data_IF_139411208782
#
_entry.id   IF_139411208782
#
_cell.length_a   1.000
_cell.length_b   1.000
_cell.length_c   1.000
_cell.angle_alpha   90.00
_cell.angle_beta   90.00
_cell.angle_gamma   90.00
#
_symmetry.space_group_name_H-M   'P 1'
#
loop_
_entity.id
_entity.type
_entity.pdbx_description
1 polymer ?
#
# COMPACT_ATOMS: atom_id res chain seq x y z
N UNK A 1 14.29 -50.68 36.56
CA UNK A 1 13.73 -49.80 35.28
C UNK A 1 14.16 -49.73 34.41
N UNK A 2 13.44 -49.30 33.53
CA UNK A 2 14.10 -49.23 32.03
C UNK A 2 13.88 -50.30 31.31
N UNK A 3 12.49 -50.65 30.93
CA UNK A 3 12.02 -51.54 30.11
C UNK A 3 10.37 -51.42 29.53
N UNK A 4 9.42 -50.30 30.63
CA UNK A 4 8.48 -49.50 30.02
C UNK A 4 8.34 -48.35 29.34
N UNK A 5 9.15 -47.66 29.18
CA UNK A 5 9.64 -46.45 28.43
C UNK A 5 9.98 -46.49 27.42
N UNK A 6 10.86 -47.74 26.94
CA UNK A 6 10.60 -48.39 25.66
C UNK A 6 9.33 -48.75 24.54
N UNK A 7 8.12 -49.22 25.43
CA UNK A 7 7.20 -49.60 24.82
C UNK A 7 6.25 -48.58 24.30
N UNK A 8 6.51 -47.25 24.84
CA UNK A 8 5.85 -46.02 24.74
C UNK A 8 5.82 -45.41 23.24
N UNK A 9 7.11 -46.14 22.74
CA UNK A 9 7.64 -44.91 22.04
C UNK A 9 7.46 -45.91 20.29
N UNK A 10 7.13 -47.30 21.04
CA UNK A 10 7.02 -48.51 20.03
C UNK A 10 5.76 -48.64 19.29
N UNK A 11 4.94 -48.33 19.99
CA UNK A 11 3.31 -48.18 19.38
C UNK A 11 3.28 -47.15 18.32
N UNK A 12 2.61 -48.13 17.31
CA UNK A 12 2.24 -47.29 16.06
C UNK A 12 1.19 -45.96 16.82
N UNK A 13 1.48 -44.97 16.75
CA UNK A 13 0.51 -43.74 16.88
C UNK A 13 -0.62 -43.65 15.75
N UNK A 14 -1.54 -44.60 16.33
CA UNK A 14 -2.86 -45.00 15.31
C UNK A 14 -3.62 -43.29 15.12
N UNK A 15 -2.56 -42.64 14.74
CA UNK A 15 -3.01 -41.26 13.85
C UNK A 15 -4.40 -41.46 13.27
N UNK A 16 -5.47 -40.97 14.33
CA UNK A 16 -7.00 -41.36 13.89
C UNK A 16 -6.96 -40.48 12.69
N UNK A 17 -7.20 -40.17 11.14
CA UNK A 17 -7.01 -39.53 10.06
C UNK A 17 -7.60 -37.93 10.68
N UNK A 18 -7.32 -36.95 10.40
CA UNK A 18 -7.65 -35.74 10.93
C UNK A 18 -8.87 -35.50 9.49
N UNK A 19 -10.19 -34.99 9.99
CA UNK A 19 -11.50 -35.14 9.03
C UNK A 19 -10.89 -33.72 7.77
N UNK A 20 -11.06 -34.68 7.10
CA UNK A 20 -10.52 -33.61 5.14
C UNK A 20 -11.00 -32.14 5.66
N UNK A 21 -11.67 -31.94 6.14
CA UNK A 21 -12.67 -30.71 6.16
C UNK A 21 -11.60 -29.89 6.96
N UNK A 22 -11.15 -29.96 8.08
CA UNK A 22 -10.24 -29.32 9.09
C UNK A 22 -8.90 -29.33 8.72
N UNK A 23 -8.50 -30.20 7.76
CA UNK A 23 -7.14 -30.53 7.01
C UNK A 23 -6.85 -29.41 5.98
N UNK A 24 -8.51 -29.06 5.28
CA UNK A 24 -8.28 -28.12 4.34
C UNK A 24 -8.38 -26.75 4.85
N UNK A 25 -8.96 -26.68 5.86
CA UNK A 25 -8.89 -24.92 6.56
C UNK A 25 -7.25 -24.26 7.26
N UNK A 26 -6.42 -25.94 7.56
CA UNK A 26 -5.17 -25.37 7.77
C UNK A 26 -4.92 -25.83 7.14
N UNK A 27 -4.61 -26.17 5.56
CA UNK A 27 -3.70 -26.15 4.46
C UNK A 27 -4.30 -25.03 3.78
N UNK A 28 -5.51 -24.36 3.55
CA UNK A 28 -5.42 -23.36 2.74
C UNK A 28 -4.73 -21.84 3.49
N UNK A 29 -4.87 -21.96 4.89
CA UNK A 29 -4.53 -20.90 5.67
C UNK A 29 -2.65 -20.96 5.26
N UNK A 30 -2.45 -21.59 5.73
CA UNK A 30 -0.96 -22.30 5.00
C UNK A 30 -0.37 -22.15 3.58
N UNK A 31 -1.43 -22.51 2.92
CA UNK A 31 -1.16 -21.41 1.23
C UNK A 31 -1.60 -20.07 0.83
N UNK A 32 -2.23 -19.45 1.55
CA UNK A 32 -3.11 -18.08 1.41
C UNK A 32 -1.54 -17.67 2.08
N UNK A 33 -1.41 -17.77 3.19
CA UNK A 33 -0.43 -17.23 3.96
C UNK A 33 0.75 -17.16 3.20
N UNK A 34 1.00 -18.37 2.72
CA UNK A 34 2.65 -18.00 1.72
C UNK A 34 2.50 -17.50 0.42
N UNK A 35 1.74 -17.47 0.09
CA UNK A 35 1.05 -16.49 -1.35
C UNK A 35 1.33 -15.11 -1.04
N UNK A 36 0.64 -15.07 0.14
CA UNK A 36 0.84 -13.25 0.69
C UNK A 36 2.01 -13.22 1.19
N UNK A 37 3.08 -13.55 2.01
CA UNK A 37 4.24 -13.30 2.04
C UNK A 37 5.11 -13.63 0.64
N UNK A 38 4.63 -14.16 -0.45
CA UNK A 38 5.82 -14.59 -1.15
C UNK A 38 5.28 -13.50 -1.99
N UNK A 39 4.17 -12.85 -2.02
CA UNK A 39 3.91 -11.21 -2.97
C UNK A 39 4.93 -10.21 -2.43
N UNK A 40 3.96 -10.24 -1.37
CA UNK A 40 4.38 -8.85 -0.56
C UNK A 40 5.20 -8.79 0.32
N UNK A 41 5.64 -9.37 1.21
CA UNK A 41 6.77 -9.44 2.52
C UNK A 41 7.87 -10.43 2.05
N UNK A 42 8.85 -10.96 0.86
CA UNK A 42 9.71 -12.05 0.55
C UNK A 42 10.45 -12.05 1.69
N UNK A 43 11.15 -11.00 2.39
CA UNK A 43 11.55 -11.24 3.57
C UNK A 43 11.23 -12.16 4.75
N UNK A 44 10.45 -12.40 4.70
CA UNK A 44 9.40 -13.26 5.78
C UNK A 44 9.71 -14.64 5.83
N UNK A 45 9.59 -15.29 4.10
CA UNK A 45 9.57 -16.77 3.67
C UNK A 45 10.80 -17.81 3.84
N UNK A 46 12.05 -16.90 4.92
CA UNK A 46 13.29 -18.06 4.74
C UNK A 46 13.53 -18.50 3.12
N UNK A 47 14.20 -19.42 3.29
CA UNK A 47 14.26 -20.67 1.93
C UNK A 47 13.16 -21.65 1.51
N UNK A 48 12.28 -21.50 2.68
CA UNK A 48 11.65 -23.26 2.73
C UNK A 48 10.50 -22.74 1.87
N UNK A 49 9.70 -23.36 0.92
CA UNK A 49 8.31 -23.32 0.91
C UNK A 49 7.70 -23.98 2.02
N UNK A 50 6.90 -23.55 2.62
CA UNK A 50 5.52 -24.76 3.34
C UNK A 50 4.84 -25.58 2.64
N UNK A 51 3.89 -25.20 1.53
CA UNK A 51 3.33 -25.71 0.35
C UNK A 51 4.19 -27.17 -0.04
N UNK A 52 5.26 -26.95 -0.42
CA UNK A 52 5.86 -27.96 -1.03
C UNK A 52 6.57 -29.00 0.11
N UNK A 53 6.71 -28.84 1.14
CA UNK A 53 6.69 -29.15 2.34
C UNK A 53 5.66 -30.27 2.56
N UNK A 54 3.86 -29.46 2.61
CA UNK A 54 3.17 -30.43 3.01
C UNK A 54 3.09 -31.74 1.04
N UNK A 55 3.04 -31.37 0.52
CA UNK A 55 2.74 -32.23 -0.77
C UNK A 55 4.18 -33.72 -0.88
N UNK A 56 5.04 -33.21 0.02
CA UNK A 56 6.32 -34.27 0.40
C UNK A 56 5.50 -34.92 1.75
N UNK A 57 4.46 -34.76 2.62
CA UNK A 57 4.65 -35.24 4.45
C UNK A 57 4.04 -36.48 3.84
N UNK A 58 2.27 -36.32 3.71
CA UNK A 58 1.79 -37.87 3.29
C UNK A 58 0.67 -38.03 2.24
N UNK A 59 0.30 -38.90 2.15
CA UNK A 59 -0.92 -39.00 1.11
C UNK A 59 -1.88 -38.06 1.44
N UNK A 60 -2.61 -37.76 2.43
CA UNK A 60 -3.89 -37.24 3.03
C UNK A 60 -3.64 -35.72 2.61
N UNK A 61 -2.19 -35.20 3.21
CA UNK A 61 -1.90 -34.21 2.89
C UNK A 61 -1.61 -33.47 2.00
N UNK A 62 -0.87 -34.23 0.84
CA UNK A 62 -0.76 -34.19 -0.24
C UNK A 62 -1.85 -34.00 -0.80
N UNK A 63 -2.74 -34.97 -1.13
CA UNK A 63 -4.19 -34.93 -1.90
C UNK A 63 -5.54 -33.48 -0.98
N UNK A 64 -5.18 -33.27 0.01
CA UNK A 64 -5.69 -31.93 0.57
C UNK A 64 -4.81 -30.67 -0.06
N UNK A 65 -3.38 -30.40 -0.43
CA UNK A 65 -2.73 -29.32 -0.53
C UNK A 65 -2.93 -29.62 -1.67
N UNK A 66 -3.01 -30.51 -2.89
CA UNK A 66 -3.31 -30.50 -4.20
C UNK A 66 -4.78 -29.39 -4.38
N UNK A 67 -6.23 -30.24 -3.72
CA UNK A 67 -7.34 -29.38 -3.89
C UNK A 67 -7.21 -28.38 -3.65
N UNK A 68 -6.48 -27.68 -2.31
CA UNK A 68 -6.24 -25.99 -1.73
C UNK A 68 -5.65 -25.65 -3.39
N UNK A 69 -4.48 -26.15 -3.85
CA UNK A 69 -3.79 -25.19 -4.37
C UNK A 69 -4.65 -24.86 -5.80
N UNK A 70 -5.64 -26.29 -6.62
CA UNK A 70 -6.84 -26.12 -7.41
C UNK A 70 -7.33 -24.96 -7.05
N UNK A 71 -8.15 -24.80 -5.80
CA UNK A 71 -9.01 -23.62 -5.63
C UNK A 71 -8.62 -22.41 -5.25
N UNK A 72 -7.70 -22.20 -4.76
CA UNK A 72 -6.83 -20.93 -4.72
C UNK A 72 -6.18 -20.53 -6.03
N UNK A 73 -5.79 -21.34 -7.16
CA UNK A 73 -5.08 -21.17 -8.27
C UNK A 73 -6.06 -21.10 -9.42
N UNK A 74 -7.41 -21.92 -9.10
CA UNK A 74 -8.39 -22.22 -10.21
C UNK A 74 -7.88 -23.03 -11.27
N UNK A 75 -6.83 -24.00 -11.27
CA UNK A 75 -6.04 -24.31 -12.00
C UNK A 75 -6.98 -25.48 -12.56
N UNK A 76 -7.49 -25.80 -13.69
CA UNK A 76 -8.18 -27.56 -14.00
C UNK A 76 -7.22 -27.97 -14.23
N UNK A 77 -7.10 -29.48 -13.66
CA UNK A 77 -6.44 -30.72 -13.52
C UNK A 77 -6.73 -31.62 -15.04
N UNK A 78 -5.33 -31.76 -15.85
CA UNK A 78 -5.58 -32.52 -17.14
C UNK A 78 -6.09 -33.55 -16.99
N UNK A 79 -6.52 -34.59 -18.36
CA UNK A 79 -6.95 -35.92 -18.35
C UNK A 79 -6.42 -36.72 -17.18
N UNK A 80 -4.92 -36.71 -16.95
CA UNK A 80 -4.08 -37.26 -16.32
C UNK A 80 -3.85 -37.32 -15.05
N UNK A 81 -4.68 -35.96 -14.38
CA UNK A 81 -4.64 -35.62 -13.23
C UNK A 81 -3.40 -34.86 -12.92
N UNK A 82 -2.83 -34.02 -13.81
CA UNK A 82 -2.05 -33.46 -13.28
C UNK A 82 -2.08 -31.83 -13.63
N UNK A 83 -1.16 -30.66 -12.72
CA UNK A 83 -1.92 -29.45 -12.95
C UNK A 83 -1.02 -28.89 -14.56
N UNK A 84 -1.67 -28.02 -15.13
CA UNK A 84 -1.42 -27.82 -16.50
C UNK A 84 -0.58 -26.87 -16.80
N UNK A 85 -0.04 -26.61 -15.53
CA UNK A 85 1.36 -25.70 -15.22
C UNK A 85 1.54 -25.65 -13.79
N UNK A 86 2.93 -24.87 -13.88
CA UNK A 86 3.47 -24.33 -12.08
C UNK A 86 2.81 -23.51 -11.56
N UNK A 87 2.07 -24.01 -10.21
CA UNK A 87 1.21 -22.94 -9.72
C UNK A 87 2.15 -21.26 -9.08
N UNK A 88 3.30 -21.91 -8.97
CA UNK A 88 4.41 -21.02 -8.29
C UNK A 88 5.14 -19.94 -8.73
N UNK A 89 5.02 -20.33 -10.32
CA UNK A 89 5.50 -19.82 -11.44
C UNK A 89 4.82 -18.29 -11.58
N UNK A 90 3.70 -18.98 -11.51
CA UNK A 90 2.40 -17.38 -11.26
C UNK A 90 2.62 -16.56 -9.82
N UNK A 91 2.79 -16.99 -8.83
CA UNK A 91 3.28 -16.03 -7.70
C UNK A 91 5.09 -15.94 -7.66
N UNK A 92 5.91 -16.04 -8.17
CA UNK A 92 6.68 -15.24 -8.67
C UNK A 92 6.32 -14.10 -9.98
N UNK A 93 6.11 -14.13 -10.87
CA UNK A 93 5.30 -13.63 -11.77
C UNK A 93 4.55 -12.20 -11.14
N UNK A 94 4.13 -12.55 -10.29
CA UNK A 94 3.12 -11.44 -9.13
C UNK A 94 4.16 -10.93 -8.49
N UNK A 95 4.68 -11.41 -8.07
CA UNK A 95 5.52 -10.64 -6.64
C UNK A 95 6.63 -9.96 -7.85
N UNK A 96 6.82 -10.17 -9.00
CA UNK A 96 7.90 -9.39 -9.61
C UNK A 96 6.83 -8.00 -10.14
N UNK A 97 5.76 -8.04 -10.26
CA UNK A 97 4.71 -6.74 -10.78
C UNK A 97 4.31 -6.08 -9.49
N UNK A 98 4.21 -6.41 -8.46
CA UNK A 98 4.24 -6.07 -7.19
C UNK A 98 5.87 -5.01 -6.71
N UNK A 99 6.53 -5.90 -6.95
CA UNK A 99 8.22 -4.97 -7.02
C UNK A 99 8.39 -4.04 -8.16
N UNK A 100 7.85 -4.45 -9.37
CA UNK A 100 7.60 -2.98 -10.58
C UNK A 100 6.66 -1.69 -10.19
N UNK A 101 5.82 -2.15 -9.29
CA UNK A 101 4.86 -1.09 -9.32
C UNK A 101 4.79 -0.51 -7.47
N UNK A 102 5.45 -1.31 -7.23
CA UNK A 102 6.85 -0.24 -5.54
C UNK A 102 7.97 0.50 -6.17
N UNK A 103 8.42 -0.02 -7.30
CA UNK A 103 9.95 0.97 -8.04
C UNK A 103 9.04 1.63 -8.70
N UNK A 104 8.36 2.14 -9.38
CA UNK A 104 7.58 2.75 -10.19
C UNK A 104 8.11 4.07 -9.84
N UNK A 105 8.37 4.76 -10.46
CA UNK A 105 8.97 6.13 -10.44
C UNK A 105 7.85 7.02 -11.50
N UNK A 106 6.54 7.32 -10.88
CA UNK A 106 5.61 7.88 -11.85
C UNK A 106 6.01 9.42 -12.21
N UNK A 107 7.09 9.78 -11.74
CA UNK A 107 7.63 11.38 -12.86
C UNK A 107 8.33 11.12 -13.88
N UNK A 108 8.44 9.71 -14.19
CA UNK A 108 9.01 9.53 -16.01
C UNK A 108 7.86 8.73 -16.27
N UNK A 109 7.77 9.44 -17.19
CA UNK A 109 6.05 10.29 -18.94
C UNK A 109 6.47 8.49 -19.24
N UNK A 110 7.29 7.95 -19.13
CA UNK A 110 7.85 6.48 -19.97
C UNK A 110 7.42 5.72 -18.90
N UNK A 111 7.36 5.17 -17.74
CA UNK A 111 7.01 4.80 -16.15
C UNK A 111 5.66 4.88 -16.60
N UNK A 112 4.60 6.27 -15.83
CA UNK A 112 3.38 6.39 -16.53
C UNK A 112 2.49 6.31 -17.32
N UNK A 113 3.25 6.17 -18.92
CA UNK A 113 2.54 5.46 -20.17
C UNK A 113 2.72 4.35 -19.97
N UNK A 114 3.84 3.37 -19.42
CA UNK A 114 3.99 1.77 -19.11
C UNK A 114 3.27 1.07 -18.32
N UNK A 115 2.72 2.11 -17.24
CA UNK A 115 1.70 2.03 -15.76
C UNK A 115 0.44 2.05 -16.31
N UNK A 116 0.21 2.70 -17.48
CA UNK A 116 -1.56 3.01 -18.27
C UNK A 116 -1.94 1.77 -19.25
N UNK A 117 -0.66 1.61 -19.61
CA UNK A 117 -0.44 0.62 -20.49
C UNK A 117 -0.60 -0.66 -19.86
N UNK A 118 0.05 -0.95 -18.75
CA UNK A 118 -0.09 -1.95 -18.16
C UNK A 118 -1.61 -2.03 -17.62
N UNK A 119 -2.39 -0.96 -17.13
CA UNK A 119 -3.54 -1.14 -16.50
C UNK A 119 -4.49 -1.69 -17.85
N UNK A 120 -4.04 -0.57 -19.06
CA UNK A 120 -5.12 -0.77 -20.37
C UNK A 120 -5.08 -2.39 -20.57
N UNK A 121 -3.57 -3.05 -20.69
CA UNK A 121 -3.31 -4.03 -20.98
C UNK A 121 -4.26 -5.26 -20.40
N UNK A 122 -4.26 -5.02 -18.82
CA UNK A 122 -4.69 -5.47 -17.86
C UNK A 122 -5.84 -6.10 -17.99
N UNK A 123 -6.40 -6.50 -18.93
CA UNK A 123 -8.03 -7.36 -18.70
C UNK A 123 -7.50 -8.48 -17.61
N UNK A 124 -8.49 -8.04 -16.35
CA UNK A 124 -8.29 -9.30 -15.29
C UNK A 124 -8.40 -10.56 -15.83
N UNK A 125 -8.81 -10.76 -16.88
CA UNK A 125 -8.87 -12.23 -17.46
C UNK A 125 -7.75 -12.98 -18.46
N UNK A 126 -6.68 -11.41 -18.96
CA UNK A 126 -5.05 -12.05 -19.46
C UNK A 126 -4.62 -12.11 -18.72
N UNK A 127 -3.84 -10.88 -17.53
CA UNK A 127 -2.88 -11.09 -17.21
C UNK A 127 -2.39 -11.81 -16.07
N UNK A 128 -3.25 -12.71 -15.51
CA UNK A 128 -2.99 -13.85 -14.72
C UNK A 128 -2.61 -15.21 -15.04
N UNK A 129 -3.39 -15.23 -16.25
CA UNK A 129 -3.45 -16.61 -17.14
C UNK A 129 -4.06 -17.44 -16.18
N UNK A 130 -4.94 -16.99 -15.14
CA UNK A 130 -5.90 -17.93 -14.30
C UNK A 130 -7.38 -17.03 -14.34
N UNK A 131 -8.08 -17.76 -13.88
CA UNK A 131 -9.28 -17.44 -14.03
C UNK A 131 -9.38 -16.16 -12.99
N UNK A 132 -10.11 -15.49 -13.52
CA UNK A 132 -10.60 -14.12 -12.68
C UNK A 132 -11.17 -14.12 -11.19
N UNK A 133 -11.71 -15.39 -11.09
CA UNK A 133 -12.21 -15.45 -9.44
C UNK A 133 -10.91 -16.20 -8.69
N UNK A 134 -9.69 -16.25 -9.19
CA UNK A 134 -8.49 -16.76 -8.57
C UNK A 134 -8.45 -16.10 -7.32
N UNK A 135 -8.06 -16.56 -6.20
CA UNK A 135 -7.18 -15.82 -5.41
C UNK A 135 -5.44 -15.02 -5.50
N UNK A 136 -5.09 -15.20 -6.65
CA UNK A 136 -4.07 -14.49 -7.31
C UNK A 136 -4.18 -13.55 -8.12
N UNK A 137 -5.84 -13.72 -8.72
CA UNK A 137 -6.27 -12.31 -9.32
C UNK A 137 -6.30 -11.03 -8.48
N UNK A 138 -6.99 -11.81 -6.85
CA UNK A 138 -7.12 -10.32 -6.32
C UNK A 138 -6.02 -9.92 -6.06
N UNK A 139 -4.98 -10.59 -5.70
CA UNK A 139 -3.53 -10.20 -5.72
C UNK A 139 -3.01 -8.91 -6.70
N UNK A 140 -3.75 -9.31 -7.81
CA UNK A 140 -3.03 -9.00 -8.69
C UNK A 140 -3.93 -7.58 -9.49
N UNK A 141 -5.34 -7.67 -8.46
CA UNK A 141 -6.16 -6.30 -8.98
C UNK A 141 -5.62 -5.72 -7.31
N UNK A 142 -5.04 -5.95 -6.35
CA UNK A 142 -4.57 -4.95 -5.06
C UNK A 142 -2.71 -4.34 -5.73
N UNK A 143 -2.07 -4.84 -6.19
CA UNK A 143 -1.18 -4.46 -7.10
C UNK A 143 -1.44 -3.11 -8.00
N UNK A 144 -2.47 -3.50 -8.67
CA UNK A 144 -2.90 -2.65 -9.96
C UNK A 144 -3.26 -1.25 -9.00
N UNK A 145 -4.10 -1.50 -8.18
CA UNK A 145 -4.99 -0.55 -7.37
C UNK A 145 -3.86 0.57 -6.55
N UNK A 146 -2.68 -0.04 -5.73
CA UNK A 146 -1.83 0.25 -4.82
C UNK A 146 -1.27 1.50 -5.81
N UNK A 147 -0.74 0.72 -7.47
CA UNK A 147 0.20 1.63 -8.20
C UNK A 147 -1.27 2.62 -8.72
N UNK A 148 -2.35 2.41 -9.01
CA UNK A 148 -3.09 3.78 -9.59
C UNK A 148 -3.30 4.81 -8.61
N UNK A 149 -3.55 4.17 -7.44
CA UNK A 149 -3.39 5.30 -6.12
C UNK A 149 -2.49 5.94 -6.31
N UNK A 150 -1.17 5.41 -6.04
CA UNK A 150 0.23 5.92 -6.12
C UNK A 150 0.15 6.89 -6.91
N UNK A 151 0.19 6.26 -8.57
CA UNK A 151 0.05 7.68 -9.74
C UNK A 151 -0.91 8.66 -9.78
N UNK A 152 -2.05 8.46 -9.10
CA UNK A 152 -3.25 9.69 -9.14
C UNK A 152 -2.50 10.49 -7.85
N UNK A 153 -2.04 9.96 -6.56
CA UNK A 153 -1.70 11.27 -5.60
C UNK A 153 -0.72 11.68 -7.01
N UNK A 154 0.75 11.16 -7.01
CA UNK A 154 1.51 12.43 -7.93
C UNK A 154 1.26 13.28 -9.34
N UNK A 155 0.07 12.69 -9.91
CA UNK A 155 0.08 13.79 -11.32
C UNK A 155 -0.68 14.89 -10.80
N UNK A 156 -0.66 16.04 -11.60
CA UNK A 156 -1.04 17.26 -11.07
C UNK A 156 -2.59 17.57 -12.13
N UNK A 157 -3.03 16.61 -12.71
CA UNK A 157 -4.19 17.05 -13.32
C UNK A 157 -5.26 16.26 -12.36
N UNK A 158 -6.33 17.45 -12.30
CA UNK A 158 -7.55 17.50 -11.49
C UNK A 158 -8.69 16.47 -12.26
N UNK A 159 -8.65 16.04 -13.50
CA UNK A 159 -9.53 14.87 -14.20
C UNK A 159 -8.81 14.20 -13.76
N UNK A 160 -7.91 13.68 -14.66
CA UNK A 160 -7.20 12.94 -14.18
C UNK A 160 -7.24 12.25 -12.97
N UNK A 161 -6.75 13.05 -11.70
CA UNK A 161 -7.21 12.46 -10.22
C UNK A 161 -8.74 11.80 -10.54
N UNK A 162 -9.84 12.33 -11.14
CA UNK A 162 -10.79 12.49 -10.46
C UNK A 162 -11.28 11.18 -10.67
N UNK A 163 -10.81 11.26 -12.14
CA UNK A 163 -11.22 9.43 -13.45
C UNK A 163 -10.24 8.37 -12.52
N UNK A 164 -8.89 8.65 -12.28
CA UNK A 164 -8.18 7.11 -11.70
C UNK A 164 -8.60 7.10 -9.94
N UNK A 165 -9.05 7.88 -9.27
CA UNK A 165 -9.64 7.66 -8.33
C UNK A 165 -11.17 6.59 -8.16
N UNK A 166 -11.82 6.98 -9.03
CA UNK A 166 -13.51 6.43 -9.55
C UNK A 166 -12.80 4.50 -9.75
N UNK A 167 -11.87 4.87 -10.83
CA UNK A 167 -11.14 3.06 -11.19
C UNK A 167 -10.15 2.76 -10.05
N UNK A 168 -9.48 3.09 -9.10
CA UNK A 168 -8.97 2.30 -7.88
C UNK A 168 -9.91 2.01 -7.07
N UNK A 169 -11.33 3.19 -7.01
CA UNK A 169 -12.50 2.35 -6.01
C UNK A 169 -13.39 1.12 -6.76
N UNK A 170 -12.89 0.96 -7.95
CA UNK A 170 -13.82 0.05 -8.89
C UNK A 170 -12.71 -1.04 -8.80
N UNK A 171 -11.20 -1.07 -9.31
CA UNK A 171 -10.63 -1.73 -8.80
C UNK A 171 -10.38 -2.73 -7.52
N UNK A 172 -10.56 -2.26 -6.63
CA UNK A 172 -10.75 -2.08 -5.08
C UNK A 172 -12.17 -3.09 -4.43
N UNK A 173 -13.39 -2.33 -5.11
CA UNK A 173 -14.55 -3.72 -5.39
C UNK A 173 -14.25 -5.36 -5.26
N UNK A 174 -13.52 -4.92 -6.89
CA UNK A 174 -12.98 -6.22 -7.27
C UNK A 174 -12.50 -6.93 -6.41
N UNK A 175 -10.95 -6.05 -5.68
CA UNK A 175 -10.26 -6.88 -5.11
C UNK A 175 -10.30 -7.73 -3.85
N UNK A 176 -11.66 -6.93 -3.30
CA UNK A 176 -12.35 -7.42 -2.04
C UNK A 176 -13.19 -8.36 -2.39
N UNK A 177 -13.67 -8.53 -3.28
CA UNK A 177 -14.82 -9.23 -3.74
C UNK A 177 -14.51 -10.97 -3.89
N UNK A 178 -15.14 -11.98 -3.13
CA UNK A 178 -14.76 -13.14 -2.63
C UNK A 178 -16.34 -13.97 -2.83
N UNK A 179 -15.85 -14.76 -3.03
CA UNK A 179 -17.40 -16.10 -3.55
C UNK A 179 -17.72 -16.61 -2.53
N UNK A 180 -18.88 -16.69 -1.77
CA UNK A 180 -19.72 -16.77 -0.63
C UNK A 180 -19.35 -18.34 0.01
N UNK A 181 -19.31 -19.17 -1.36
CA UNK A 181 -18.34 -20.55 -0.30
C UNK A 181 -17.36 -20.46 -0.26
N UNK A 182 -16.26 -19.32 -0.69
CA UNK A 182 -14.57 -19.86 -0.34
C UNK A 182 -14.25 -18.47 0.23
N UNK A 183 -14.95 -17.99 1.03
CA UNK A 183 -14.58 -16.42 1.73
C UNK A 183 -13.17 -17.14 2.43
N UNK A 184 -12.80 -17.87 3.28
CA UNK A 184 -12.11 -18.56 4.03
C UNK A 184 -10.81 -17.96 3.24
N UNK A 185 -10.76 -18.83 2.23
CA UNK A 185 -9.33 -18.30 1.07
C UNK A 185 -9.13 -17.24 1.16
N UNK A 186 -9.91 -16.11 1.08
CA UNK A 186 -9.73 -14.87 0.28
C UNK A 186 -9.51 -13.52 1.68
N UNK A 187 -9.59 -14.51 2.73
CA UNK A 187 -9.86 -13.37 3.61
C UNK A 187 -8.45 -12.62 3.71
N UNK A 188 -7.08 -12.89 3.40
CA UNK A 188 -5.64 -12.24 3.76
C UNK A 188 -5.64 -11.01 2.35
N UNK A 189 -6.15 -11.27 1.51
CA UNK A 189 -6.31 -10.98 0.26
C UNK A 189 -7.51 -9.63 0.44
N UNK A 190 -8.61 -9.26 0.93
CA UNK A 190 -9.34 -8.81 1.47
C UNK A 190 -9.44 -7.80 2.45
N UNK A 191 -8.34 -8.67 3.79
CA UNK A 191 -7.84 -7.86 4.65
C UNK A 191 -7.15 -6.43 4.11
N UNK A 192 -6.11 -7.32 3.16
CA UNK A 192 -5.14 -6.25 2.67
C UNK A 192 -5.92 -5.46 1.69
N UNK A 193 -6.61 -5.78 1.03
CA UNK A 193 -7.63 -4.75 0.06
C UNK A 193 -8.03 -3.40 0.85
N UNK A 194 -8.87 -4.17 2.32
CA UNK A 194 -9.15 -2.89 3.16
C UNK A 194 -8.32 -2.20 4.10
N UNK A 195 -6.62 -2.70 3.96
CA UNK A 195 -5.97 -1.95 4.69
C UNK A 195 -4.99 -0.88 3.56
N UNK A 196 -5.01 -1.18 2.44
CA UNK A 196 -4.68 -0.39 1.24
C UNK A 196 -5.55 0.90 1.17
N UNK A 197 -6.53 0.18 0.93
CA UNK A 197 -7.99 1.24 0.84
C UNK A 197 -7.92 2.20 1.64
N UNK A 198 -7.89 2.45 2.85
CA UNK A 198 -7.85 3.08 4.09
C UNK A 198 -6.52 3.87 4.11
N UNK A 199 -5.28 3.01 3.93
CA UNK A 199 -4.51 3.86 3.72
C UNK A 199 -4.38 5.02 2.64
N UNK A 200 -4.84 4.57 1.35
CA UNK A 200 -4.75 5.87 0.62
C UNK A 200 -5.78 6.65 0.68
N UNK A 201 -6.57 6.03 1.44
CA UNK A 201 -7.88 7.68 1.42
C UNK A 201 -7.39 8.17 2.56
N UNK A 202 -6.65 7.92 3.40
CA UNK A 202 -5.46 8.88 4.09
C UNK A 202 -4.60 9.76 3.51
N UNK A 203 -4.16 9.01 2.62
CA UNK A 203 -3.29 9.89 1.41
C UNK A 203 -3.65 10.83 1.06
N UNK A 204 -5.07 10.57 0.36
CA UNK A 204 -5.87 12.02 -0.17
C UNK A 204 -6.45 12.86 0.69
N UNK A 205 -6.79 12.47 1.67
CA UNK A 205 -7.36 13.27 2.61
C UNK A 205 -6.02 14.18 2.95
N UNK A 206 -4.98 13.71 3.40
CA UNK A 206 -3.42 14.39 3.85
C UNK A 206 -3.08 15.36 2.51
N UNK A 207 -3.19 14.92 1.23
CA UNK A 207 -2.77 15.68 -0.46
C UNK A 207 -3.60 17.00 -0.37
N UNK A 208 -5.00 16.85 0.30
CA UNK A 208 -6.00 17.51 0.34
C UNK A 208 -5.16 18.70 1.18
N UNK A 209 -5.06 18.43 2.17
CA UNK A 209 -4.33 19.59 3.10
C UNK A 209 -3.68 20.04 3.04
N UNK A 210 -2.71 19.33 2.23
CA UNK A 210 -1.38 19.71 1.64
C UNK A 210 -1.27 20.84 0.29
N UNK A 211 -2.16 20.81 -0.61
CA UNK A 211 -2.67 21.63 -1.17
C UNK A 211 -3.24 22.77 -0.98
N UNK A 212 -3.89 22.44 0.46
CA UNK A 212 -4.26 24.01 1.40
C UNK A 212 -2.58 24.77 1.68
N UNK A 213 -2.12 24.23 2.07
CA UNK A 213 -0.62 24.68 2.77
C UNK A 213 -0.19 25.29 1.77
N UNK A 214 0.41 24.88 0.56
CA UNK A 214 1.22 25.24 -0.93
C UNK A 214 -0.22 26.54 -0.82
N UNK A 215 -1.61 26.71 -1.03
CA UNK A 215 -2.19 28.06 -1.64
C UNK A 215 -1.75 29.01 -0.11
N UNK A 216 -1.76 28.59 0.85
CA UNK A 216 -0.95 29.26 1.89
C UNK A 216 0.38 30.03 1.88
N UNK A 217 1.63 28.76 1.54
CA UNK A 217 2.95 29.51 0.71
C UNK A 217 2.73 30.39 -0.60
N UNK A 218 1.65 29.94 -1.55
CA UNK A 218 1.40 30.91 -2.45
C UNK A 218 0.84 32.29 -2.12
N UNK A 219 0.05 31.99 -1.20
CA UNK A 219 0.19 33.86 -0.45
C UNK A 219 0.58 34.39 -0.30
N UNK A 220 1.48 33.91 0.98
CA UNK A 220 2.66 34.57 1.84
C UNK A 220 3.68 34.70 1.23
N UNK A 221 4.05 33.88 -0.11
CA UNK A 221 5.33 34.25 -1.05
C UNK A 221 5.43 35.62 -1.43
N UNK A 222 3.98 36.09 -1.90
CA UNK A 222 3.83 37.34 -2.56
C UNK A 222 3.44 38.37 -1.89
N UNK A 223 3.65 38.47 -0.35
CA UNK A 223 3.77 39.42 0.36
C UNK A 223 5.52 40.22 0.61
N UNK A 224 5.67 41.55 0.48
CA UNK A 224 7.23 41.78 0.78
C UNK A 224 7.92 41.74 2.27
N UNK A 225 6.63 42.56 3.15
CA UNK A 225 6.68 42.67 4.43
C UNK A 225 5.39 41.98 5.28
N UNK A 226 5.81 41.93 6.41
CA UNK A 226 4.79 41.35 7.55
C UNK A 226 4.10 42.18 8.06
N UNK A 227 3.74 43.84 7.05
CA UNK A 227 2.65 44.50 7.00
C UNK A 227 1.30 44.02 5.87
N UNK A 228 2.21 43.27 4.78
CA UNK A 228 1.36 43.25 3.81
C UNK A 228 0.55 41.87 4.07
N UNK A 229 0.29 40.87 4.94
CA UNK A 229 -0.34 40.13 5.05
C UNK A 229 -2.05 40.75 5.90
N UNK A 230 -2.60 40.32 5.10
CA UNK A 230 -3.81 40.40 5.81
C UNK A 230 -4.24 39.50 7.00
N UNK A 231 -4.89 40.11 8.07
CA UNK A 231 -5.20 39.38 9.61
C UNK A 231 -6.28 38.06 8.93
N UNK A 232 -7.26 38.12 7.93
CA UNK A 232 -7.77 37.25 7.24
C UNK A 232 -6.74 35.54 6.27
N UNK A 233 -5.89 36.01 6.20
CA UNK A 233 -4.82 34.98 5.48
C UNK A 233 -4.53 34.35 7.17
N UNK A 234 -4.05 35.07 7.84
CA UNK A 234 -3.18 34.27 9.11
C UNK A 234 -4.44 33.41 9.75
N UNK A 235 -5.39 33.88 9.90
CA UNK A 235 -6.66 33.14 10.88
C UNK A 235 -6.79 32.28 9.87
N UNK A 236 -6.83 31.93 8.51
CA UNK A 236 -6.91 30.79 7.62
C UNK A 236 -6.19 29.79 7.90
N UNK A 237 -4.55 30.62 7.57
CA UNK A 237 -3.64 29.55 7.91
C UNK A 237 -3.46 28.60 9.46
N UNK A 238 -3.91 29.57 10.53
CA UNK A 238 -4.23 28.88 12.04
C UNK A 238 -5.30 27.91 11.30
N UNK A 239 -6.44 28.11 10.77
CA UNK A 239 -7.80 26.96 10.74
C UNK A 239 -7.13 26.02 10.05
N UNK A 240 -6.15 26.02 8.89
CA UNK A 240 -5.83 24.76 8.35
C UNK A 240 -4.55 23.96 8.87
N UNK A 241 -4.01 24.71 9.89
CA UNK A 241 -2.97 23.92 10.82
C UNK A 241 -3.64 23.04 11.91
N UNK A 242 -4.94 23.61 12.94
CA UNK A 242 -6.08 23.00 13.17
C UNK A 242 -6.78 22.17 12.50
N UNK A 243 -7.24 21.95 11.77
CA UNK A 243 -7.83 21.14 10.56
C UNK A 243 -6.46 19.76 10.31
N UNK A 244 -5.42 20.00 9.98
CA UNK A 244 -4.29 19.00 10.07
C UNK A 244 -4.11 18.61 11.92
N UNK A 245 -4.10 19.13 12.93
CA UNK A 245 -3.58 18.99 13.77
C UNK A 245 -4.86 17.33 14.09
N UNK A 246 -6.37 17.97 14.10
CA UNK A 246 -7.53 17.46 13.99
C UNK A 246 -7.74 15.91 12.98
N UNK A 247 -7.33 15.90 11.90
CA UNK A 247 -6.68 15.14 11.04
C UNK A 247 -7.13 13.79 11.24
N UNK A 248 -5.96 13.16 12.73
CA UNK A 248 -5.84 12.50 13.62
C UNK A 248 -7.53 11.57 13.92
N UNK A 249 -8.42 12.54 14.51
CA UNK A 249 -9.59 12.45 15.11
C UNK A 249 -10.50 12.22 14.15
N UNK A 250 -10.72 12.70 12.96
CA UNK A 250 -11.24 12.76 11.33
C UNK A 250 -11.12 11.74 10.61
N UNK A 251 -10.29 10.86 11.34
CA UNK A 251 -9.58 9.67 10.15
C UNK A 251 -10.46 8.35 11.34
N UNK A 252 -11.09 8.54 12.09
CA UNK A 252 -11.76 7.83 13.06
C UNK A 252 -12.70 6.48 12.62
N UNK A 253 -12.27 5.64 11.69
CA UNK A 253 -13.50 4.77 11.52
C UNK A 253 -12.51 3.24 10.77
N UNK A 254 -13.61 2.08 11.20
CA UNK A 254 -13.35 0.86 12.20
C UNK A 254 -11.92 1.13 12.55
N UNK A 255 -10.94 0.89 11.69
CA UNK A 255 -9.71 0.90 12.59
C UNK A 255 -9.39 1.67 13.16
N UNK A 256 -8.36 1.74 14.09
CA UNK A 256 -7.63 2.50 14.99
C UNK A 256 -6.44 3.29 14.05
N UNK A 257 -6.95 3.75 12.47
CA UNK A 257 -5.56 4.40 11.88
C UNK A 257 -4.78 5.31 12.12
N UNK A 258 -3.82 5.06 13.21
CA UNK A 258 -2.91 6.46 13.35
C UNK A 258 -2.27 7.02 12.25
N UNK A 259 -1.64 8.35 12.01
CA UNK A 259 -0.77 8.55 11.11
C UNK A 259 0.68 8.07 11.51
N UNK A 260 1.23 7.64 9.95
CA UNK A 260 2.18 7.02 10.10
C UNK A 260 3.29 7.82 9.58
N UNK A 261 4.92 7.34 9.39
CA UNK A 261 6.05 8.05 8.29
C UNK A 261 5.29 7.97 6.83
N UNK A 262 5.02 6.40 6.68
CA UNK A 262 4.61 5.99 5.29
C UNK A 262 3.59 6.73 4.86
N UNK A 263 3.02 7.06 5.53
CA UNK A 263 1.28 7.68 5.10
C UNK A 263 2.20 9.82 5.19
N UNK A 264 2.99 9.73 5.87
CA UNK A 264 3.83 11.33 5.77
C UNK A 264 4.26 11.86 4.52
N UNK A 265 5.07 10.30 4.13
CA UNK A 265 5.71 10.59 3.22
C UNK A 265 4.92 10.71 1.97
N UNK A 266 3.93 9.76 1.45
CA UNK A 266 3.64 9.46 0.46
C UNK A 266 2.18 10.42 -0.14
N UNK A 267 2.02 11.23 1.75
CA UNK A 267 1.01 12.70 1.37
C UNK A 267 1.97 13.93 1.00
N UNK A 268 3.21 13.94 -0.03
CA UNK A 268 4.00 14.81 -1.10
C UNK A 268 3.05 15.60 -1.45
N UNK A 269 3.38 17.08 -0.61
CA UNK A 269 2.82 18.04 -1.82
C UNK A 269 3.74 18.28 -3.21
N UNK A 270 2.68 18.41 -4.09
CA UNK A 270 3.43 18.82 -5.67
C UNK A 270 3.02 19.78 -5.83
N UNK A 271 3.75 20.24 -5.50
CA UNK A 271 4.26 22.59 -6.51
C UNK A 271 4.62 22.15 -6.91
N UNK A 272 3.51 22.75 -7.83
CA UNK A 272 4.06 23.57 -9.00
C UNK A 272 4.71 24.90 -8.47
N UNK A 273 6.05 24.89 -8.57
CA UNK A 273 6.87 26.23 -8.49
C UNK A 273 6.78 27.11 -10.01
N UNK A 274 5.69 27.67 -9.80
CA UNK A 274 5.49 28.78 -11.29
C UNK A 274 6.68 29.82 -10.55
N UNK A 275 7.45 29.48 -10.64
CA UNK A 275 9.02 30.84 -10.94
C UNK A 275 8.28 31.79 -11.66
N UNK A 276 8.57 32.99 -11.26
CA UNK A 276 8.64 33.76 -12.74
C UNK A 276 10.02 33.99 -13.66
N UNK A 277 10.41 32.73 -14.11
CA UNK A 277 11.85 32.52 -15.04
C UNK A 277 12.15 30.98 -14.79
N UNK A 278 11.49 31.11 -16.38
CA UNK A 278 11.54 29.64 -17.32
C UNK A 278 11.95 28.41 -17.15
N UNK A 279 12.22 27.74 -15.50
CA UNK A 279 12.36 26.84 -15.54
C UNK A 279 11.63 26.39 -13.92
N UNK A 280 10.73 25.15 -14.73
CA UNK A 280 9.48 24.31 -13.70
C UNK A 280 10.94 23.72 -12.52
N UNK A 281 10.90 23.67 -11.76
CA UNK A 281 11.45 23.41 -10.75
C UNK A 281 10.34 22.73 -9.53
N UNK A 282 10.07 21.42 -9.70
CA UNK A 282 8.81 20.33 -8.74
C UNK A 282 9.93 20.31 -7.77
N UNK A 283 9.15 21.19 -6.47
CA UNK A 283 9.73 20.89 -5.70
C UNK A 283 8.56 19.98 -4.48
N UNK A 284 9.37 18.78 -4.13
CA UNK A 284 8.35 18.34 -2.99
C UNK A 284 8.57 18.50 -2.02
N UNK A 285 7.59 19.09 -1.42
CA UNK A 285 7.70 19.44 0.39
C UNK A 285 6.64 18.26 0.99
N UNK A 286 6.88 17.34 1.59
CA UNK A 286 6.38 16.58 2.53
C UNK A 286 5.48 17.38 3.55
N UNK A 287 4.77 17.26 3.84
CA UNK A 287 3.63 17.92 4.89
C UNK A 287 4.87 18.34 5.86
N UNK A 288 5.67 17.43 6.43
CA UNK A 288 6.68 17.60 7.57
C UNK A 288 7.94 18.82 7.20
N UNK A 289 8.17 18.91 6.16
CA UNK A 289 8.94 19.78 5.22
C UNK A 289 8.91 20.98 5.10
N UNK A 290 7.08 21.12 4.40
CA UNK A 290 6.41 22.44 4.89
C UNK A 290 6.55 23.14 6.80
N UNK A 291 6.08 22.22 6.89
CA UNK A 291 6.17 22.90 8.95
C UNK A 291 7.15 23.23 8.97
N UNK A 292 8.39 22.31 8.75
CA UNK A 292 9.70 23.09 8.85
C UNK A 292 10.00 24.09 8.61
N UNK A 293 9.77 24.29 7.39
CA UNK A 293 10.07 25.73 6.54
C UNK A 293 8.93 26.62 7.20
N UNK A 294 7.54 26.19 7.68
CA UNK A 294 7.25 27.56 7.91
C UNK A 294 8.07 27.83 9.77
N UNK A 295 8.70 26.60 10.10
CA UNK A 295 9.53 27.20 11.68
C UNK A 295 11.21 27.75 11.55
N UNK A 296 11.44 27.17 10.24
CA UNK A 296 12.60 27.54 10.53
C UNK A 296 13.33 28.75 9.14
N UNK A 297 12.29 28.58 8.27
CA UNK A 297 12.18 29.84 7.20
C UNK A 297 12.55 31.13 6.81
N UNK A 298 13.88 31.49 6.77
CA UNK A 298 14.15 33.04 6.81
C UNK A 298 12.93 33.80 5.93
N UNK A 299 12.11 33.69 4.68
CA UNK A 299 11.30 34.15 4.14
C UNK A 299 9.63 34.30 4.54
N UNK A 300 9.67 32.96 5.66
CA UNK A 300 8.09 33.13 5.81
C UNK A 300 8.01 34.22 7.03
N UNK A 301 7.31 35.41 6.74
CA UNK A 301 6.73 36.35 7.36
C UNK A 301 5.14 35.68 8.10
N UNK A 302 5.78 34.65 9.36
CA UNK A 302 4.60 34.12 10.30
C UNK A 302 4.67 35.13 11.12
N UNK A 303 3.15 35.04 11.43
CA UNK A 303 2.56 35.34 13.03
C UNK A 303 3.46 34.32 13.77
N UNK A 304 3.50 34.29 15.09
CA UNK A 304 3.72 33.81 16.15
C UNK A 304 2.82 32.22 16.29
N UNK A 305 1.97 32.61 16.38
CA UNK A 305 0.64 31.59 16.45
C UNK A 305 1.07 30.26 15.28
N UNK A 306 0.96 30.78 14.23
CA UNK A 306 1.65 29.74 13.02
C UNK A 306 2.37 29.05 13.14
N UNK A 307 3.49 29.64 13.72
CA UNK A 307 4.38 28.86 13.78
C UNK A 307 4.80 28.22 14.85
N UNK A 308 4.00 28.51 16.21
CA UNK A 308 3.92 27.61 17.30
C UNK A 308 3.20 26.67 17.08
N UNK A 309 2.32 26.76 16.52
CA UNK A 309 1.26 25.84 15.94
C UNK A 309 1.59 24.40 14.85
N UNK A 310 2.68 25.06 13.88
CA UNK A 310 3.68 24.32 13.07
C UNK A 310 4.54 23.44 13.83
N UNK A 311 5.26 24.22 14.72
CA UNK A 311 6.01 23.09 15.54
C UNK A 311 5.39 22.54 16.40
N UNK A 312 4.67 22.77 16.81
CA UNK A 312 3.58 21.49 18.00
C UNK A 312 3.08 20.45 16.86
N UNK A 313 2.99 20.07 15.53
CA UNK A 313 2.69 19.39 15.12
C UNK A 313 4.39 18.66 15.11
N UNK A 314 5.01 19.47 13.81
CA UNK A 314 6.49 18.72 14.04
C UNK A 314 6.98 17.98 15.01
N UNK A 315 6.76 18.39 16.47
CA UNK A 315 7.23 17.78 17.83
C UNK A 315 6.26 16.45 17.79
N UNK A 316 4.96 16.08 17.25
CA UNK A 316 4.01 15.43 17.46
C UNK A 316 4.01 13.91 16.06
N UNK A 317 4.85 14.70 15.43
CA UNK A 317 4.99 13.73 13.90
C UNK A 317 6.36 13.44 13.53
N UNK A 318 6.96 14.24 14.01
CA UNK A 318 8.44 13.89 13.83
C UNK A 318 9.50 12.88 14.04
N UNK A 319 8.96 12.42 14.65
CA UNK A 319 9.86 10.85 15.68
C UNK A 319 8.98 9.71 14.80
N UNK A 320 7.81 9.87 14.35
CA UNK A 320 7.42 9.03 13.01
C UNK A 320 7.92 8.85 11.80
N UNK A 321 8.93 9.82 11.23
CA UNK A 321 9.40 10.12 10.17
C UNK A 321 10.70 9.23 10.13
N UNK A 322 11.58 8.55 8.92
CA UNK A 322 12.38 8.08 9.08
C UNK A 322 14.05 8.78 9.17
N UNK A 323 14.95 8.57 9.68
CA UNK A 323 16.19 9.28 9.71
C UNK A 323 16.24 9.77 8.81
N UNK A 324 17.26 11.93 9.22
CA UNK A 324 17.51 11.51 7.75
C UNK A 324 16.50 12.79 7.03
N UNK A 325 15.01 12.49 7.28
CA UNK A 325 14.09 13.22 6.43
C UNK A 325 14.39 14.76 6.44
N UNK A 326 15.23 15.22 7.82
CA UNK A 326 15.32 16.72 7.62
C UNK A 326 16.37 17.48 7.03
N UNK A 327 17.07 16.69 6.06
CA UNK A 327 18.31 16.73 5.34
C UNK A 327 18.17 16.68 3.64
N UNK A 328 16.56 16.43 3.53
CA UNK A 328 16.05 15.94 2.00
C UNK A 328 15.43 16.80 1.37
N UNK A 329 15.33 17.93 1.89
CA UNK A 329 14.67 18.92 1.34
C UNK A 329 16.04 19.85 0.95
N UNK A 330 17.17 19.79 1.48
CA UNK A 330 18.18 20.31 0.85
C UNK A 330 18.90 19.66 -0.59
N UNK A 331 18.67 18.38 -0.44
CA UNK A 331 19.92 17.82 -1.65
C UNK A 331 19.37 17.75 -2.82
N UNK A 332 18.06 17.87 -2.98
CA UNK A 332 17.40 18.68 -4.49
C UNK A 332 17.62 19.75 -5.36
N UNK A 333 18.26 20.90 -4.63
CA UNK A 333 18.74 21.98 -4.84
C UNK A 333 19.82 21.88 -6.34
N UNK A 334 19.47 22.14 -7.51
CA UNK A 334 20.67 22.10 -8.07
C UNK A 334 21.72 22.80 -8.40
N UNK A 335 23.51 22.96 -7.88
CA UNK A 335 24.32 23.94 -7.30
C UNK A 335 23.83 24.75 -8.14
#
# INVERSE_FOLDING_TARGET
MNREHDAFLSRPMNLVPLPPELLYEVVADITTEYIDHAIVEPSLLGQTNPVLSLLHCCRQLREITLKVIIDVFLVDLDPQGSLSCNPFERVASLRKKYEEVHDLDPRDEDSGTAFNLALDATDPQSVAGSNPESVLARYLLLVLIEGQWRYTMETSDKETKKVMKVLGLSLLVDAISAPKKKRGLYARARARGYEAFWFWLSVSELSRVSSLLEALDDMLSNSQDDADIAQEDVKRGEELLDKLADAEAQYLFPSEQKITGDLLEVGSLSSLLVGRSHRKVYRRYHVMTFLKYLVDGPEFPTSEIIRAKAKALLEKWGHLMPPGWETRIYDEQPA
#
